data_IF_120039405049
#
_entry.id   IF_120039405049
#
_cell.length_a   1.000
_cell.length_b   1.000
_cell.length_c   1.000
_cell.angle_alpha   90.00
_cell.angle_beta   90.00
_cell.angle_gamma   90.00
#
_symmetry.space_group_name_H-M   'P 1'
#
loop_
_entity.id
_entity.type
_entity.pdbx_description
1 polymer ?
#
# COMPACT_ATOMS: atom_id res chain seq x y z
N UNK A 1 -41.96 -45.29 -2.15
CA UNK A 1 -41.25 -44.23 -1.59
C UNK A 1 -41.03 -43.35 -2.97
N UNK A 2 -41.70 -41.72 -1.91
CA UNK A 2 -41.75 -40.95 -2.04
C UNK A 2 -40.48 -40.50 -3.06
N UNK A 3 -40.23 -39.75 -3.81
CA UNK A 3 -38.87 -39.56 -4.70
C UNK A 3 -39.12 -37.76 -4.26
N UNK A 4 -38.24 -37.49 -3.51
CA UNK A 4 -37.96 -36.17 -2.97
C UNK A 4 -37.74 -35.10 -3.97
N UNK A 5 -38.64 -34.41 -4.57
CA UNK A 5 -38.55 -33.63 -5.44
C UNK A 5 -37.56 -32.79 -5.37
N UNK A 6 -36.33 -32.54 -6.03
CA UNK A 6 -35.42 -31.68 -6.30
C UNK A 6 -35.82 -30.66 -6.32
N UNK A 7 -35.54 -29.65 -5.27
CA UNK A 7 -35.99 -28.16 -5.57
C UNK A 7 -35.48 -27.89 -6.96
N UNK A 8 -35.96 -26.98 -7.42
CA UNK A 8 -35.13 -25.82 -8.88
C UNK A 8 -33.88 -25.40 -7.91
N UNK A 9 -32.61 -25.45 -8.24
CA UNK A 9 -31.76 -24.82 -7.75
C UNK A 9 -32.14 -23.82 -8.49
N UNK A 10 -32.01 -22.53 -7.45
CA UNK A 10 -32.41 -21.19 -7.83
C UNK A 10 -30.90 -20.52 -8.22
N UNK A 11 -31.34 -19.69 -9.28
CA UNK A 11 -29.80 -19.00 -9.62
C UNK A 11 -29.51 -17.99 -8.73
N UNK A 12 -28.53 -18.15 -7.85
CA UNK A 12 -28.57 -17.01 -6.78
C UNK A 12 -27.32 -15.59 -7.60
N UNK A 13 -27.23 -15.73 -8.83
CA UNK A 13 -26.29 -15.01 -9.39
C UNK A 13 -27.20 -13.80 -9.72
N UNK A 14 -28.43 -13.71 -10.34
CA UNK A 14 -29.64 -12.97 -10.32
C UNK A 14 -30.43 -12.01 -9.55
N UNK A 15 -29.61 -12.45 -8.29
CA UNK A 15 -30.42 -11.69 -6.77
C UNK A 15 -28.87 -10.56 -6.47
N UNK A 16 -28.03 -10.68 -7.35
CA UNK A 16 -26.36 -9.65 -6.67
C UNK A 16 -27.16 -8.34 -7.89
N UNK A 17 -26.85 -7.48 -7.05
CA UNK A 17 -26.98 -5.68 -7.58
C UNK A 17 -24.87 -5.50 -7.51
N UNK A 18 -24.64 -5.06 -8.76
CA UNK A 18 -23.18 -4.30 -9.40
C UNK A 18 -22.74 -3.26 -8.52
N UNK A 19 -22.08 -2.96 -8.06
CA UNK A 19 -21.65 -1.84 -7.05
C UNK A 19 -19.82 -1.42 -7.83
N UNK A 20 -19.87 -0.41 -8.49
CA UNK A 20 -18.90 0.36 -8.71
C UNK A 20 -18.18 0.89 -7.79
N UNK A 21 -16.68 0.33 -7.61
CA UNK A 21 -15.58 0.92 -6.46
C UNK A 21 -15.03 2.01 -6.85
N UNK A 22 -14.96 3.02 -5.96
CA UNK A 22 -14.08 4.21 -6.59
C UNK A 22 -13.52 4.83 -5.03
N UNK A 23 -12.39 5.05 -6.14
CA UNK A 23 -11.41 5.88 -5.22
C UNK A 23 -10.92 6.97 -4.46
N UNK A 24 -10.69 7.25 -3.29
CA UNK A 24 -10.67 8.06 -2.24
C UNK A 24 -10.33 9.42 -3.50
N UNK A 25 -10.69 10.77 -2.88
CA UNK A 25 -10.54 11.84 -3.90
C UNK A 25 -8.80 12.45 -3.50
N UNK A 26 -8.31 11.95 -2.64
CA UNK A 26 -7.10 12.13 -2.97
C UNK A 26 -6.19 11.34 -4.02
N UNK A 27 -6.84 10.55 -4.31
CA UNK A 27 -6.53 9.10 -5.83
C UNK A 27 -7.29 9.81 -6.80
N UNK A 28 -7.71 10.74 -7.06
CA UNK A 28 -8.47 11.35 -8.43
C UNK A 28 -9.60 10.40 -8.57
N UNK A 29 -10.69 10.38 -7.48
CA UNK A 29 -11.99 9.19 -7.77
C UNK A 29 -12.15 8.63 -9.07
N UNK A 30 -10.84 7.48 -9.58
CA UNK A 30 -11.41 7.07 -10.19
C UNK A 30 -11.69 5.68 -9.99
N UNK A 31 -12.67 5.23 -10.81
CA UNK A 31 -13.33 3.74 -11.25
C UNK A 31 -12.46 3.04 -10.92
N UNK A 32 -11.65 2.09 -9.92
CA UNK A 32 -11.20 0.52 -9.95
C UNK A 32 -11.62 -0.23 -10.49
N UNK A 33 -12.99 -0.88 -10.36
CA UNK A 33 -13.59 -2.20 -10.74
C UNK A 33 -14.92 -2.09 -10.16
N UNK A 34 -15.75 -3.20 -9.99
CA UNK A 34 -17.17 -3.48 -9.85
C UNK A 34 -17.31 -5.10 -8.74
N UNK A 35 -17.72 -4.80 -8.14
CA UNK A 35 -18.40 -5.70 -7.15
C UNK A 35 -19.62 -6.27 -6.79
N UNK A 36 -20.44 -7.59 -7.09
CA UNK A 36 -21.22 -7.95 -6.66
C UNK A 36 -21.68 -8.45 -5.33
N UNK A 37 -22.92 -7.71 -5.21
CA UNK A 37 -23.47 -7.87 -3.88
C UNK A 37 -24.50 -8.19 -3.94
N UNK A 38 -25.36 -8.93 -2.90
CA UNK A 38 -27.23 -8.89 -2.41
C UNK A 38 -27.87 -8.08 -1.94
N UNK A 39 -26.88 -7.53 -0.76
CA UNK A 39 -27.09 -6.57 0.04
C UNK A 39 -25.81 -5.51 -0.38
N UNK A 40 -26.47 -4.45 0.17
CA UNK A 40 -25.06 -3.07 0.08
C UNK A 40 -24.12 -3.51 1.51
N UNK A 41 -24.50 -3.80 2.65
CA UNK A 41 -24.30 -4.08 3.73
C UNK A 41 -22.91 -4.94 3.62
N UNK A 42 -23.31 -6.19 2.46
CA UNK A 42 -22.00 -7.18 2.79
C UNK A 42 -20.40 -6.34 1.48
N UNK A 43 -20.91 -5.07 1.00
CA UNK A 43 -20.38 -4.33 0.54
C UNK A 43 -18.79 -4.02 1.11
N UNK A 44 -19.49 -3.53 2.60
CA UNK A 44 -18.65 -2.58 3.57
C UNK A 44 -17.61 -3.49 4.18
N UNK A 45 -16.33 -3.01 4.13
CA UNK A 45 -15.19 -4.07 5.10
C UNK A 45 -14.48 -4.54 3.57
N UNK A 46 -15.18 -4.65 2.72
CA UNK A 46 -14.45 -5.55 1.17
C UNK A 46 -12.61 -4.53 0.93
N UNK A 47 -11.76 -5.62 1.24
CA UNK A 47 -10.53 -4.70 0.45
C UNK A 47 -10.08 -5.56 -0.69
N UNK A 48 -9.85 -3.86 -1.86
CA UNK A 48 -9.57 -4.44 -3.50
C UNK A 48 -8.16 -3.48 -3.13
N UNK A 49 -7.38 -4.72 -4.06
CA UNK A 49 -5.86 -4.43 -4.23
C UNK A 49 -5.88 -3.83 -5.90
N UNK A 50 -5.08 -2.76 -5.99
CA UNK A 50 -4.94 -2.31 -7.23
C UNK A 50 -3.48 -1.15 -7.07
N UNK A 51 -3.33 -1.80 -8.82
CA UNK A 51 -1.52 -1.47 -9.22
C UNK A 51 -1.15 0.18 -9.43
N UNK A 52 -0.62 0.96 -8.91
CA UNK A 52 -0.20 2.62 -9.15
C UNK A 52 -0.50 2.96 -10.69
N UNK A 53 -0.36 1.80 -11.35
CA UNK A 53 -0.20 1.96 -12.86
C UNK A 53 -1.33 2.25 -13.33
N UNK A 54 -2.44 1.19 -12.41
CA UNK A 54 -3.92 0.88 -13.35
C UNK A 54 -4.72 2.93 -12.68
N UNK A 55 -4.02 3.21 -11.60
CA UNK A 55 -4.38 5.00 -10.98
C UNK A 55 -3.38 6.27 -11.31
N UNK A 56 -2.11 6.07 -12.23
CA UNK A 56 -1.88 6.74 -12.79
C UNK A 56 -1.16 6.65 -14.53
N UNK A 57 -1.70 5.66 -14.66
CA UNK A 57 -1.50 5.36 -16.64
C UNK A 57 0.11 4.92 -16.08
N UNK A 58 0.87 5.54 -15.53
CA UNK A 58 2.91 5.08 -15.35
C UNK A 58 3.08 3.80 -15.43
N UNK A 59 3.76 3.08 -16.37
CA UNK A 59 4.08 1.64 -16.29
C UNK A 59 5.67 1.61 -15.41
N UNK A 60 6.16 2.45 -15.15
CA UNK A 60 7.08 2.35 -14.05
C UNK A 60 6.90 2.03 -12.88
N UNK A 61 5.70 2.40 -12.53
CA UNK A 61 5.44 2.25 -11.01
C UNK A 61 4.31 1.27 -10.61
N UNK A 62 4.29 0.03 -11.75
CA UNK A 62 3.58 -1.35 -11.76
C UNK A 62 4.12 -2.37 -10.84
N UNK A 63 4.71 -1.89 -9.90
CA UNK A 63 5.46 -2.64 -8.60
C UNK A 63 4.96 -2.58 -7.31
N UNK A 64 4.12 -1.10 -7.22
CA UNK A 64 3.32 -0.68 -6.70
C UNK A 64 2.03 -1.06 -6.54
N UNK A 65 1.73 -1.68 -5.49
CA UNK A 65 -0.28 -2.04 -5.26
C UNK A 65 -0.13 -1.03 -3.95
N UNK A 66 -1.40 -0.69 -4.08
CA UNK A 66 -2.45 0.32 -2.98
C UNK A 66 -3.72 -1.14 -2.62
N UNK A 67 -3.95 -1.01 -1.30
CA UNK A 67 -4.84 -1.28 -0.45
C UNK A 67 -6.13 -0.85 -0.26
N UNK A 68 -7.19 -0.67 -0.73
CA UNK A 68 -8.39 0.04 -0.37
C UNK A 68 -9.26 -0.74 0.13
N UNK A 69 -9.91 0.01 1.21
CA UNK A 69 -11.31 -0.86 2.06
C UNK A 69 -12.73 -0.18 1.44
N UNK A 70 -13.71 -0.75 1.04
CA UNK A 70 -15.29 0.17 1.39
C UNK A 70 -15.25 0.48 2.90
N UNK A 71 -15.77 1.93 2.72
CA UNK A 71 -16.11 2.22 3.93
C UNK A 71 -17.45 3.08 3.75
N UNK A 72 -17.80 3.20 2.77
CA UNK A 72 -19.18 4.31 2.12
C UNK A 72 -20.10 3.22 1.03
N UNK A 73 -21.46 2.84 1.23
CA UNK A 73 -22.06 2.84 0.04
C UNK A 73 -22.97 4.10 -0.51
N UNK A 74 -22.75 4.41 -1.58
CA UNK A 74 -24.10 5.53 -2.21
C UNK A 74 -24.70 4.64 -2.89
N UNK A 75 -25.80 4.26 -3.14
CA UNK A 75 -26.54 3.57 -4.06
C UNK A 75 -25.48 2.42 -4.71
N UNK A 76 -24.94 2.72 -5.89
CA UNK A 76 -24.43 1.71 -6.75
C UNK A 76 -23.09 1.89 -6.58
N UNK A 77 -22.44 2.78 -5.97
CA UNK A 77 -20.83 3.24 -5.95
C UNK A 77 -20.51 3.26 -4.48
N UNK A 78 -19.97 2.28 -4.42
CA UNK A 78 -18.89 2.12 -3.23
C UNK A 78 -17.27 3.36 -3.06
N UNK A 79 -17.28 3.85 -2.42
CA UNK A 79 -16.48 4.66 -1.90
C UNK A 79 -15.51 3.72 -0.54
N UNK A 80 -14.19 4.49 -1.20
CA UNK A 80 -13.13 3.71 -0.38
C UNK A 80 -12.32 4.52 0.53
N UNK A 81 -11.85 3.70 1.37
CA UNK A 81 -10.58 4.23 2.44
C UNK A 81 -9.22 3.83 1.85
N UNK A 82 -7.93 4.50 1.88
CA UNK A 82 -6.91 3.92 1.86
C UNK A 82 -6.73 3.32 3.53
N UNK A 83 -6.15 1.77 3.18
CA UNK A 83 -5.69 1.01 4.20
C UNK A 83 -4.63 0.73 4.28
N UNK A 84 -3.82 0.41 2.78
CA UNK A 84 -2.34 0.02 2.84
C UNK A 84 -1.59 0.24 1.59
N UNK A 85 -0.41 0.19 1.86
CA UNK A 85 0.80 -0.09 0.33
C UNK A 85 1.68 -0.82 0.51
N UNK A 86 2.01 -1.49 -0.35
CA UNK A 86 2.66 -2.79 -0.76
C UNK A 86 3.86 -3.06 -2.14
N UNK A 87 4.60 -2.83 -1.86
CA UNK A 87 5.78 -3.60 -2.62
C UNK A 87 5.72 -4.86 -3.22
N UNK A 88 5.36 -5.31 -4.17
CA UNK A 88 5.48 -6.31 -5.11
C UNK A 88 6.89 -7.59 -4.71
N UNK A 89 6.34 -8.93 -4.64
CA UNK A 89 7.53 -9.64 -3.90
C UNK A 89 8.49 -9.64 -4.47
N UNK A 90 7.96 -10.03 -6.07
CA UNK A 90 9.30 -10.23 -7.37
C UNK A 90 10.63 -8.96 -7.18
N UNK A 91 9.44 -7.85 -7.33
CA UNK A 91 10.61 -6.24 -7.09
C UNK A 91 11.13 -6.25 -5.93
N UNK A 92 11.26 -6.46 -4.68
CA UNK A 92 12.00 -6.84 -3.86
C UNK A 92 12.75 -7.86 -3.64
N UNK A 93 12.54 -8.93 -4.17
CA UNK A 93 13.64 -10.13 -4.41
C UNK A 93 14.66 -9.53 -5.37
N UNK A 94 14.14 -8.71 -6.34
CA UNK A 94 14.73 -8.67 -7.73
C UNK A 94 16.62 -8.07 -7.01
N UNK A 95 15.79 -6.96 -6.17
CA UNK A 95 16.89 -5.80 -5.38
C UNK A 95 17.83 -6.76 -4.75
N UNK A 96 17.40 -7.48 -3.87
CA UNK A 96 18.45 -8.12 -3.04
C UNK A 96 19.60 -9.28 -3.43
N UNK A 97 20.42 -9.04 -3.82
CA UNK A 97 21.39 -10.05 -4.10
C UNK A 97 22.73 -10.12 -3.72
N UNK A 98 23.16 -11.49 -3.68
CA UNK A 98 24.18 -12.24 -2.73
C UNK A 98 25.16 -11.21 -2.99
N UNK A 99 25.88 -10.88 -1.74
CA UNK A 99 27.17 -9.69 -1.58
C UNK A 99 26.40 -8.47 -1.15
N UNK A 100 25.40 -7.99 -1.01
CA UNK A 100 24.61 -6.94 -0.71
C UNK A 100 24.10 -7.11 0.95
N UNK A 101 23.81 -6.10 1.58
CA UNK A 101 23.19 -5.98 2.86
C UNK A 101 21.34 -5.74 2.59
N UNK A 102 20.67 -6.21 3.06
CA UNK A 102 19.70 -6.09 3.52
C UNK A 102 19.44 -5.16 4.87
N UNK A 103 18.65 -3.60 4.91
CA UNK A 103 18.24 -3.37 6.01
C UNK A 103 16.68 -2.56 6.02
N UNK A 104 16.53 -3.02 7.22
CA UNK A 104 14.82 -2.94 7.13
C UNK A 104 14.53 -1.88 8.76
N UNK A 105 13.77 -1.23 7.93
CA UNK A 105 13.26 -0.27 9.38
C UNK A 105 12.05 0.18 9.78
N UNK A 106 11.31 -0.92 10.55
CA UNK A 106 9.83 -0.73 10.76
C UNK A 106 9.75 0.57 11.56
N UNK A 107 9.01 1.61 11.06
CA UNK A 107 9.21 2.76 12.43
C UNK A 107 7.59 2.91 12.41
N UNK A 108 7.09 3.06 13.64
CA UNK A 108 5.56 3.23 13.90
C UNK A 108 5.52 4.90 14.62
N UNK A 109 4.62 5.39 13.64
CA UNK A 109 4.82 6.88 13.38
C UNK A 109 3.42 7.29 13.91
N UNK A 110 3.27 8.42 14.70
CA UNK A 110 1.82 9.39 14.51
C UNK A 110 2.16 10.84 13.85
N UNK A 111 1.11 10.25 13.09
CA UNK A 111 0.56 11.76 11.89
C UNK A 111 0.18 13.17 12.75
N UNK A 112 0.19 13.95 12.41
CA UNK A 112 -0.61 15.16 13.04
C UNK A 112 -1.61 14.94 13.11
N UNK A 113 -2.30 14.56 12.22
CA UNK A 113 -4.24 13.51 12.42
C UNK A 113 -3.91 13.09 13.35
N UNK A 114 -3.29 12.98 14.48
CA UNK A 114 -3.27 11.62 15.19
C UNK A 114 -3.61 10.20 14.68
N UNK A 115 -3.12 10.11 13.53
CA UNK A 115 -3.30 8.77 13.00
C UNK A 115 -1.91 7.99 13.08
N UNK A 116 -2.07 6.35 13.29
CA UNK A 116 -0.80 5.70 14.06
C UNK A 116 -0.65 4.88 12.90
N UNK A 117 0.25 4.67 12.13
CA UNK A 117 1.07 4.46 10.98
C UNK A 117 1.86 3.81 10.76
N UNK A 118 2.40 2.42 10.43
CA UNK A 118 3.68 1.21 10.37
C UNK A 118 3.81 1.82 9.04
N UNK A 119 5.34 2.32 9.00
CA UNK A 119 6.17 2.63 7.78
C UNK A 119 7.32 1.26 8.06
N UNK A 120 7.18 0.51 6.80
CA UNK A 120 8.56 -0.60 6.32
C UNK A 120 9.49 0.46 5.08
N UNK A 121 10.33 0.98 5.64
CA UNK A 121 11.42 1.50 4.78
C UNK A 121 12.43 0.10 4.46
N UNK A 122 12.71 0.04 3.31
CA UNK A 122 13.52 -1.29 3.30
C UNK A 122 14.50 -0.37 2.31
N UNK A 123 16.15 -0.49 2.77
CA UNK A 123 17.49 0.04 2.13
C UNK A 123 18.41 -1.05 1.52
N UNK A 124 19.12 -0.96 0.26
CA UNK A 124 19.68 -2.12 -0.11
C UNK A 124 21.04 -1.53 -0.42
N UNK A 125 22.20 -1.68 -0.18
CA UNK A 125 23.49 -1.23 0.23
C UNK A 125 24.20 -2.13 -1.28
N UNK A 126 25.07 -1.40 -1.86
CA UNK A 126 25.77 -1.62 -3.04
C UNK A 126 26.45 -3.40 -2.70
N UNK A 127 27.11 -2.80 -1.79
CA UNK A 127 28.25 -4.06 -0.87
C UNK A 127 27.66 -4.02 0.40
N UNK A 128 28.16 -5.21 0.60
CA UNK A 128 28.66 -5.59 2.14
C UNK A 128 28.63 -4.80 3.24
N UNK A 129 27.76 -4.23 4.01
CA UNK A 129 28.03 -3.33 5.52
C UNK A 129 28.38 -3.71 6.58
N UNK A 130 28.83 -3.69 7.13
CA UNK A 130 29.56 -3.66 8.44
C UNK A 130 28.29 -3.67 9.43
N UNK A 131 28.29 -4.11 10.88
CA UNK A 131 26.72 -4.18 11.22
C UNK A 131 26.82 -3.14 12.25
N UNK A 132 27.72 -2.29 12.27
CA UNK A 132 27.97 -0.74 13.42
C UNK A 132 27.06 0.17 12.19
N UNK A 133 27.23 -0.06 10.70
CA UNK A 133 27.04 1.01 9.80
C UNK A 133 25.39 0.36 9.27
N UNK A 134 24.85 -0.84 9.85
CA UNK A 134 23.87 -0.59 9.55
C UNK A 134 22.89 -0.03 10.82
N UNK A 135 23.33 -0.66 12.04
CA UNK A 135 22.99 -0.26 12.89
C UNK A 135 22.25 1.64 12.79
N UNK A 136 23.55 1.85 12.42
CA UNK A 136 23.10 3.56 12.46
C UNK A 136 22.55 3.94 11.51
N UNK A 137 22.41 3.35 10.24
CA UNK A 137 21.56 3.41 9.15
C UNK A 137 19.98 3.41 9.50
N UNK A 138 19.79 2.47 10.32
CA UNK A 138 18.41 2.15 10.90
C UNK A 138 18.23 3.43 11.30
N UNK A 139 18.99 3.81 12.76
CA UNK A 139 18.88 4.74 13.70
C UNK A 139 18.21 6.19 12.68
N UNK A 140 19.55 6.10 11.82
CA UNK A 140 19.17 7.55 11.22
C UNK A 140 17.56 7.14 10.29
N UNK A 141 17.57 6.61 9.72
CA UNK A 141 16.25 6.30 8.57
C UNK A 141 14.91 6.60 9.68
N UNK A 142 14.84 5.99 11.03
CA UNK A 142 14.12 5.93 11.63
C UNK A 142 13.57 7.04 12.34
N UNK A 143 14.69 8.48 12.58
CA UNK A 143 14.87 9.57 13.25
C UNK A 143 14.16 10.10 12.02
N UNK A 144 14.57 9.94 10.81
CA UNK A 144 13.87 10.82 9.11
C UNK A 144 12.34 10.70 9.57
N UNK A 145 12.23 9.32 9.48
CA UNK A 145 10.74 8.91 9.22
C UNK A 145 9.69 9.87 9.93
N UNK A 146 10.41 9.61 11.90
CA UNK A 146 9.46 10.43 12.52
C UNK A 146 9.76 11.61 12.31
N UNK A 147 10.51 12.31 11.96
CA UNK A 147 10.40 13.94 11.65
C UNK A 147 9.18 13.91 10.75
N UNK A 148 9.46 13.51 9.45
CA UNK A 148 8.52 13.64 8.15
C UNK A 148 7.01 13.38 8.67
N UNK A 149 7.13 11.94 9.64
CA UNK A 149 5.67 12.16 9.91
C UNK A 149 4.85 12.82 10.64
N UNK A 150 5.77 13.54 12.01
CA UNK A 150 5.45 14.81 13.21
C UNK A 150 4.62 15.96 12.15
N UNK A 151 5.42 16.49 10.78
CA UNK A 151 5.06 17.46 10.20
C UNK A 151 4.27 16.96 8.97
N UNK A 152 3.33 16.26 8.72
CA UNK A 152 2.66 15.91 7.85
C UNK A 152 1.38 15.37 8.04
N UNK A 153 0.73 15.65 7.39
CA UNK A 153 -1.30 14.98 7.70
C UNK A 153 -0.92 13.57 6.97
N UNK A 154 -1.97 12.87 7.12
CA UNK A 154 -2.39 11.37 6.96
C UNK A 154 -2.06 11.24 4.91
N UNK A 155 -2.88 11.88 4.29
CA UNK A 155 -3.48 12.21 3.06
C UNK A 155 -1.49 12.91 2.43
N UNK A 156 -0.88 13.77 2.68
CA UNK A 156 0.20 14.30 2.83
C UNK A 156 1.63 12.78 2.45
N UNK A 157 1.57 12.20 3.62
CA UNK A 157 2.22 11.67 4.20
C UNK A 157 2.35 10.00 3.10
N UNK A 158 0.66 9.73 3.12
CA UNK A 158 0.55 8.98 1.63
C UNK A 158 0.90 8.84 0.29
N UNK A 159 1.00 10.86 0.16
CA UNK A 159 0.94 11.07 -1.01
C UNK A 159 2.68 11.03 -1.64
N UNK A 160 3.41 11.18 -0.62
CA UNK A 160 4.78 11.23 -0.49
C UNK A 160 5.54 10.33 -0.80
N UNK A 161 4.85 9.16 0.30
CA UNK A 161 5.51 7.34 0.31
C UNK A 161 4.84 6.99 -1.03
N UNK A 162 4.10 7.13 -1.77
CA UNK A 162 3.19 6.40 -2.69
C UNK A 162 4.58 7.12 -4.15
N UNK A 163 4.78 8.52 -4.35
CA UNK A 163 5.68 8.54 -5.14
C UNK A 163 6.91 8.63 -4.82
N UNK A 164 7.90 8.03 -3.96
CA UNK A 164 8.96 7.71 -3.28
C UNK A 164 9.75 9.31 -3.05
N UNK A 165 9.40 9.83 -2.67
CA UNK A 165 9.98 11.48 -2.25
C UNK A 165 10.60 11.23 -1.01
N UNK A 166 9.76 10.36 -0.06
CA UNK A 166 10.07 9.96 1.20
C UNK A 166 11.48 8.90 1.21
N UNK A 167 11.15 7.74 0.10
CA UNK A 167 12.57 7.46 -0.31
C UNK A 167 13.57 7.83 -0.83
N UNK A 168 13.74 9.14 -1.90
CA UNK A 168 14.50 9.97 -2.00
C UNK A 168 15.06 10.78 -1.27
N UNK A 169 14.66 11.04 -0.49
CA UNK A 169 15.08 11.61 1.25
C UNK A 169 16.22 10.84 2.02
N UNK A 170 15.34 9.56 2.35
CA UNK A 170 16.03 8.62 3.06
C UNK A 170 17.43 7.98 2.50
N UNK A 171 17.27 8.09 0.75
CA UNK A 171 18.62 7.74 0.07
C UNK A 171 19.73 8.79 -0.15
N UNK A 172 19.54 9.99 -0.02
CA UNK A 172 20.08 11.56 0.25
C UNK A 172 20.89 11.42 1.81
N UNK A 173 19.85 11.32 2.55
CA UNK A 173 20.74 11.05 3.44
C UNK A 173 21.43 9.59 4.45
N UNK A 174 21.17 8.14 3.83
CA UNK A 174 21.66 7.14 4.66
C UNK A 174 22.90 6.85 3.10
N UNK A 175 22.80 7.50 2.06
CA UNK A 175 24.23 7.53 1.41
C UNK A 175 25.37 8.08 1.75
N UNK A 176 25.40 9.39 2.59
CA UNK A 176 26.48 9.79 3.40
C UNK A 176 27.30 8.92 4.32
N UNK A 177 26.54 7.83 4.85
CA UNK A 177 27.16 6.97 6.08
C UNK A 177 27.76 5.60 4.98
N UNK A 178 26.92 5.10 4.08
CA UNK A 178 27.43 4.04 3.13
C UNK A 178 26.68 4.13 1.64
N UNK A 179 27.36 3.59 0.67
CA UNK A 179 26.86 3.66 -0.78
C UNK A 179 25.28 2.65 -0.74
N UNK A 180 24.77 3.67 -1.24
CA UNK A 180 23.39 2.67 -1.27
C UNK A 180 22.74 2.33 -2.68
N UNK A 181 22.36 1.68 -2.89
CA UNK A 181 21.69 0.79 -4.13
C UNK A 181 20.28 1.43 -4.45
N UNK A 182 18.86 0.62 -3.82
CA UNK A 182 18.01 1.50 -3.83
C UNK A 182 17.51 1.65 -2.23
N UNK A 183 16.40 2.37 -2.18
CA UNK A 183 15.38 2.95 -0.96
C UNK A 183 14.12 2.76 -1.42
N UNK A 184 13.33 1.88 -0.58
CA UNK A 184 11.60 1.55 -0.78
C UNK A 184 10.74 1.87 0.22
N UNK A 185 9.64 2.08 0.36
CA UNK A 185 9.06 2.29 1.61
C UNK A 185 7.77 1.05 1.65
#
# INVERSE_FOLDING_TARGET
MAKKQRRRVRDTWKEKSWYTIKTPVAFGDKEIGTTPARDPELVYGRTVEVTMRELTGDFSKQYIKLQFEVNDVNGNIANTKFTGHKTTTDYVRSMIRRGTSRIDAPVIVTTQDERKLKLHVLAVTTRRAKSSQQKYMRETITELVSNVASEKTFDELVEISVNGRLASEVYHKAKKIYPLKRVEI
#
